data_IF_032139190081
#
_entry.id   IF_032139190081
#
_cell.length_a   1.000
_cell.length_b   1.000
_cell.length_c   1.000
_cell.angle_alpha   90.00
_cell.angle_beta   90.00
_cell.angle_gamma   90.00
#
_symmetry.space_group_name_H-M   'P 1'
#
loop_
_entity.id
_entity.type
_entity.pdbx_description
1 polymer ?
#
# COMPACT_ATOMS: atom_id res chain seq x y z
N UNK A 1 -28.20 -7.81 -13.70
CA UNK A 1 -27.17 -8.23 -12.65
C UNK A 1 -26.16 -6.80 -12.90
N UNK A 2 -26.05 -5.51 -12.06
CA UNK A 2 -25.73 -4.72 -12.01
C UNK A 2 -23.81 -4.65 -11.86
N UNK A 3 -23.87 -4.47 -13.43
CA UNK A 3 -21.95 -5.14 -13.24
C UNK A 3 -20.99 -3.10 -13.03
N UNK A 4 -22.43 -2.56 -13.12
CA UNK A 4 -21.53 -0.96 -12.49
C UNK A 4 -21.17 -0.66 -11.35
N UNK A 5 -21.74 -1.12 -10.17
CA UNK A 5 -21.55 -1.38 -8.95
C UNK A 5 -19.99 -2.17 -8.49
N UNK A 6 -19.77 -3.06 -9.03
CA UNK A 6 -18.46 -3.75 -9.18
C UNK A 6 -16.94 -3.07 -9.32
N UNK A 7 -17.27 -2.01 -10.17
CA UNK A 7 -16.30 -1.08 -11.05
C UNK A 7 -15.47 0.16 -10.07
N UNK A 8 -16.74 0.64 -9.12
CA UNK A 8 -16.06 1.63 -8.09
C UNK A 8 -14.87 0.85 -7.39
N UNK A 9 -15.50 0.07 -6.70
CA UNK A 9 -14.69 -0.50 -5.52
C UNK A 9 -13.73 -1.15 -5.85
N UNK A 10 -13.56 -1.78 -7.05
CA UNK A 10 -12.24 -2.22 -7.67
C UNK A 10 -11.67 -0.69 -7.73
N UNK A 11 -11.85 0.39 -8.25
CA UNK A 11 -11.26 1.65 -9.35
C UNK A 11 -10.65 2.26 -7.57
N UNK A 12 -11.43 1.78 -6.49
CA UNK A 12 -10.94 2.73 -5.03
C UNK A 12 -9.82 1.91 -4.64
N UNK A 13 -10.15 0.48 -4.94
CA UNK A 13 -8.89 -0.36 -4.38
C UNK A 13 -7.77 -0.12 -5.17
N UNK A 14 -7.89 0.21 -6.31
CA UNK A 14 -6.23 -0.11 -7.45
C UNK A 14 -6.11 1.71 -7.07
N UNK A 15 -6.76 2.92 -6.78
CA UNK A 15 -6.45 3.73 -6.03
C UNK A 15 -5.84 4.06 -4.77
N UNK A 16 -6.30 3.37 -3.95
CA UNK A 16 -5.26 2.84 -2.65
C UNK A 16 -3.97 2.26 -2.35
N UNK A 17 -4.47 1.37 -2.89
CA UNK A 17 -2.72 0.84 -3.55
C UNK A 17 -1.72 1.70 -4.33
N UNK A 18 -2.15 2.20 -5.27
CA UNK A 18 -1.27 3.55 -5.96
C UNK A 18 -0.73 4.38 -4.70
N UNK A 19 -1.86 4.58 -4.00
CA UNK A 19 -1.34 5.95 -3.17
C UNK A 19 -0.56 5.46 -1.76
N UNK A 20 -0.55 4.21 -1.72
CA UNK A 20 0.22 3.45 -0.74
C UNK A 20 1.66 3.04 -1.04
N UNK A 21 1.34 2.47 -2.30
CA UNK A 21 2.78 2.79 -3.18
C UNK A 21 3.71 3.93 -2.56
N UNK A 22 3.13 5.00 -3.56
CA UNK A 22 3.90 7.20 -3.55
C UNK A 22 4.06 6.57 -2.17
N UNK A 23 3.15 6.87 -0.91
CA UNK A 23 3.49 6.52 0.48
C UNK A 23 4.74 6.05 0.90
N UNK A 24 5.11 4.71 0.60
CA UNK A 24 6.16 3.67 1.24
C UNK A 24 7.63 4.47 0.08
N UNK A 25 7.10 4.43 -1.29
CA UNK A 25 8.86 5.18 -1.80
C UNK A 25 8.67 6.67 -0.95
N UNK A 26 8.05 7.53 -0.48
CA UNK A 26 8.31 8.70 -0.03
C UNK A 26 9.27 8.34 0.82
N UNK A 27 8.20 7.60 2.26
CA UNK A 27 9.12 7.40 3.65
C UNK A 27 10.17 6.49 3.38
N UNK A 28 10.11 5.81 2.67
CA UNK A 28 11.41 5.26 1.78
C UNK A 28 13.00 6.11 1.88
N UNK A 29 12.48 7.29 1.18
CA UNK A 29 13.25 8.40 0.59
C UNK A 29 13.54 9.03 1.70
N UNK A 30 12.94 9.59 2.50
CA UNK A 30 12.77 10.56 3.74
C UNK A 30 13.77 9.32 5.04
N UNK A 31 13.82 8.48 4.99
CA UNK A 31 14.60 7.59 5.81
C UNK A 31 15.90 7.33 5.53
N UNK A 32 16.34 7.22 4.20
CA UNK A 32 17.91 7.62 3.31
C UNK A 32 18.04 8.78 3.53
N UNK A 33 17.56 9.52 3.49
CA UNK A 33 17.88 11.15 3.78
C UNK A 33 17.60 11.25 4.99
N UNK A 34 17.44 10.87 5.88
CA UNK A 34 17.66 11.39 7.32
C UNK A 34 18.81 10.40 7.98
N UNK A 35 19.50 9.96 7.31
CA UNK A 35 20.77 8.99 7.72
C UNK A 35 20.26 7.73 8.37
N UNK A 36 19.22 7.28 8.03
CA UNK A 36 19.05 5.73 8.46
C UNK A 36 19.79 5.03 7.45
N UNK A 37 19.95 3.86 8.37
CA UNK A 37 20.79 2.37 7.48
C UNK A 37 19.59 1.90 6.26
N UNK A 38 20.32 1.60 5.63
CA UNK A 38 19.97 1.59 4.27
C UNK A 38 19.05 -0.17 4.54
N UNK A 39 19.04 -0.90 5.30
CA UNK A 39 18.26 -1.95 5.98
C UNK A 39 17.10 -1.34 6.71
N UNK A 40 17.16 -0.55 7.69
CA UNK A 40 15.96 0.35 8.51
C UNK A 40 15.01 0.83 7.52
N UNK A 41 15.48 1.33 6.33
CA UNK A 41 14.39 2.05 6.02
C UNK A 41 13.91 1.13 4.62
N UNK A 42 14.57 -0.33 4.47
CA UNK A 42 14.10 -1.39 3.39
C UNK A 42 13.44 -2.19 3.98
N UNK A 43 13.33 -2.05 5.44
CA UNK A 43 12.73 -3.09 6.22
C UNK A 43 11.19 -2.67 6.13
N UNK A 44 10.97 -0.91 6.45
CA UNK A 44 10.71 -0.25 7.42
C UNK A 44 9.00 -0.31 5.22
N UNK A 45 9.95 0.07 4.59
CA UNK A 45 8.79 -0.04 3.03
C UNK A 45 8.51 -1.26 2.53
N UNK A 46 9.35 -2.97 3.08
CA UNK A 46 8.50 -3.89 3.17
C UNK A 46 7.34 -4.50 4.07
N UNK A 47 7.46 -3.87 5.21
CA UNK A 47 6.50 -3.90 6.33
C UNK A 47 5.56 -3.09 5.65
N UNK A 48 5.31 -1.84 5.39
CA UNK A 48 4.13 -1.30 5.08
C UNK A 48 3.73 -1.72 3.46
N UNK A 49 3.98 -2.44 2.68
CA UNK A 49 3.67 -3.30 1.66
C UNK A 49 2.78 -4.22 2.01
N UNK A 50 3.87 -5.12 2.80
CA UNK A 50 2.98 -6.20 3.54
C UNK A 50 1.90 -6.10 4.22
N UNK A 51 1.62 -4.86 5.06
CA UNK A 51 0.45 -4.02 5.68
C UNK A 51 -0.55 -3.87 4.39
N UNK A 52 -0.26 -3.14 3.70
CA UNK A 52 -1.00 -2.98 2.70
C UNK A 52 -1.79 -4.63 1.59
N UNK A 53 -0.77 -5.25 1.30
CA UNK A 53 -1.23 -5.95 0.56
C UNK A 53 -2.18 -7.44 1.66
N UNK A 54 -1.79 -7.56 2.87
CA UNK A 54 -2.65 -8.25 3.87
C UNK A 54 -3.96 -7.56 4.18
N UNK A 55 -3.74 -6.55 4.08
CA UNK A 55 -5.21 -5.42 4.26
C UNK A 55 -6.18 -5.23 3.54
N UNK A 56 -5.86 -5.28 2.07
CA UNK A 56 -6.44 -5.33 0.67
C UNK A 56 -6.69 -7.06 0.85
N UNK A 57 -6.20 -7.93 1.15
CA UNK A 57 -6.91 -9.66 0.98
C UNK A 57 -8.00 -9.58 2.01
N UNK A 58 -7.49 -9.12 3.41
CA UNK A 58 -8.15 -9.13 4.47
C UNK A 58 -9.23 -8.43 4.35
N UNK A 59 -10.20 -7.26 3.38
CA UNK A 59 -10.74 -6.04 3.34
C UNK A 59 -11.71 -7.15 1.86
N UNK A 60 -11.32 -7.89 0.99
CA UNK A 60 -11.45 -8.65 0.15
C UNK A 60 -12.50 -9.72 1.11
N UNK A 61 -12.17 -10.44 2.04
CA UNK A 61 -12.17 -11.50 2.66
C UNK A 61 -13.71 -11.02 3.48
N UNK A 62 -14.00 -9.55 4.16
CA UNK A 62 -15.41 -9.42 4.99
C UNK A 62 -16.57 -9.45 4.25
N UNK A 63 -17.65 -9.63 4.09
CA UNK A 63 -18.81 -10.05 3.80
C UNK A 63 -19.39 -8.35 3.46
#
# INVERSE_FOLDING_TARGET
MDFNKISEHHILYIITAIAGFVIAVAVRFLCISSGYDAGTANLVFVTMLGIEIVGGDVKSMLP
#
